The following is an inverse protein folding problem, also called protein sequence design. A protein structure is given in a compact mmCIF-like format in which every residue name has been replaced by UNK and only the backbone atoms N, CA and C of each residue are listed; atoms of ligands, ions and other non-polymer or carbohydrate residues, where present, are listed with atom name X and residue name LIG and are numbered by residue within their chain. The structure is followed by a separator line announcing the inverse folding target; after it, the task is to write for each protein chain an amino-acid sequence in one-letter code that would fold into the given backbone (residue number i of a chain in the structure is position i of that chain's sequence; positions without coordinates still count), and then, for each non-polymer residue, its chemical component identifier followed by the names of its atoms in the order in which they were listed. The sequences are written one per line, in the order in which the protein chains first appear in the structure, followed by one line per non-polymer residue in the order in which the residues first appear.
data_IF_679360306835
#
_entry.id   IF_679360306835
#
_cell.length_a   1.000
_cell.length_b   1.000
_cell.length_c   1.000
_cell.angle_alpha   90.00
_cell.angle_beta   90.00
_cell.angle_gamma   90.00
#
_symmetry.space_group_name_H-M   'P 1'
#
loop_
_entity.id
_entity.type
_entity.pdbx_description
1 polymer ?
#
# COMPACT_ATOMS: atom_id res chain seq x y z
N UNK A 1 10.65 -11.46 -7.24
CA UNK A 1 11.90 -11.22 -6.66
C UNK A 1 12.59 -9.90 -7.04
N UNK A 2 12.78 -9.22 -8.04
CA UNK A 2 14.23 -8.52 -8.73
C UNK A 2 12.76 -7.57 -8.75
N UNK A 3 12.02 -7.38 -8.72
CA UNK A 3 10.84 -6.03 -9.24
C UNK A 3 10.51 -6.06 -7.49
N UNK A 4 10.49 -6.91 -6.71
CA UNK A 4 10.34 -6.27 -5.26
C UNK A 4 11.54 -5.66 -4.68
N UNK A 5 12.60 -6.05 -4.86
CA UNK A 5 14.17 -5.27 -4.09
C UNK A 5 14.00 -3.96 -4.91
N UNK A 6 13.27 -3.89 -6.73
CA UNK A 6 13.68 -2.58 -7.09
C UNK A 6 13.05 -1.29 -6.16
N UNK A 7 11.80 -1.77 -5.65
CA UNK A 7 10.63 -1.24 -5.22
C UNK A 7 11.03 -0.55 -3.68
N UNK A 8 11.70 -1.39 -2.82
CA UNK A 8 12.46 -0.90 -1.26
C UNK A 8 13.16 -1.42 -1.34
N UNK A 9 14.35 -0.68 -0.53
CA UNK A 9 15.44 -1.61 0.08
C UNK A 9 15.41 -2.09 1.39
N UNK A 10 15.24 -4.10 0.80
CA UNK A 10 14.72 -5.09 2.29
C UNK A 10 15.47 -4.81 3.51
N UNK A 11 16.59 -4.10 3.38
CA UNK A 11 17.30 -3.95 4.76
C UNK A 11 16.86 -2.67 5.45
N UNK A 12 16.11 -1.68 4.81
CA UNK A 12 15.73 -0.57 5.39
C UNK A 12 14.14 -0.66 5.74
N UNK A 13 13.50 -1.69 5.27
CA UNK A 13 12.01 -1.82 5.56
C UNK A 13 11.74 -1.72 7.02
N UNK A 14 10.71 -1.48 6.87
CA UNK A 14 10.21 -0.95 8.53
C UNK A 14 8.87 -1.58 8.83
N UNK A 15 8.00 -1.54 9.82
CA UNK A 15 6.33 -1.50 9.72
C UNK A 15 6.00 -0.39 9.34
N UNK A 16 6.04 0.71 8.88
CA UNK A 16 5.34 1.86 8.34
C UNK A 16 5.69 2.08 6.96
N UNK A 17 6.36 1.38 6.25
CA UNK A 17 6.72 1.35 5.20
C UNK A 17 5.60 0.86 4.34
N UNK A 18 4.93 0.33 4.45
CA UNK A 18 3.64 -0.42 3.44
C UNK A 18 2.35 0.05 4.19
N UNK A 19 1.43 0.96 4.39
CA UNK A 19 0.21 1.35 4.80
C UNK A 19 -0.62 -0.02 5.20
N UNK A 20 -1.07 -0.15 6.05
CA UNK A 20 -1.77 -1.44 6.33
C UNK A 20 -3.42 -1.17 5.87
N UNK A 21 -3.39 -0.27 5.78
CA UNK A 21 -5.01 0.04 4.55
C UNK A 21 -5.36 0.89 3.50
N UNK A 22 -4.52 1.36 3.44
CA UNK A 22 -4.54 2.16 2.08
C UNK A 22 -4.66 1.76 0.65
N UNK A 23 -5.39 1.61 -0.22
CA UNK A 23 -5.61 1.31 -1.28
C UNK A 23 -4.96 -0.21 -2.07
N UNK A 24 -5.08 -1.24 -0.24
CA UNK A 24 -4.50 -2.52 -0.72
C UNK A 24 -3.13 -2.27 -1.08
N UNK A 25 -2.40 -1.80 -0.70
CA UNK A 25 -1.04 -1.72 -1.23
C UNK A 25 0.36 -2.79 -0.42
N UNK A 26 0.00 -2.71 1.05
CA UNK A 26 0.31 -3.76 1.44
C UNK A 26 -0.28 -5.49 1.21
N UNK A 27 -1.37 -5.41 1.15
CA UNK A 27 -1.78 -7.20 0.88
C UNK A 27 -1.85 -7.29 -0.77
N UNK A 28 -1.59 -6.82 -1.76
CA UNK A 28 -1.26 -7.07 -3.05
C UNK A 28 0.35 -7.10 -2.82
N UNK A 29 1.13 -6.63 -1.90
CA UNK A 29 2.52 -6.84 -2.04
C UNK A 29 2.47 -7.95 -1.13
N UNK A 30 1.89 -8.68 -0.40
CA UNK A 30 1.61 -9.52 0.77
C UNK A 30 1.71 -10.92 -0.29
N UNK A 31 0.42 -10.87 -1.00
CA UNK A 31 -0.24 -11.67 -2.01
C UNK A 31 0.82 -12.13 -2.87
N UNK A 32 1.98 -11.01 -3.38
CA UNK A 32 2.73 -11.06 -4.40
C UNK A 32 3.57 -11.98 -3.70
N UNK A 33 4.40 -11.71 -2.87
CA UNK A 33 5.52 -12.52 -1.77
C UNK A 33 4.81 -14.27 -1.45
N UNK A 34 3.57 -14.56 -0.41
CA UNK A 34 3.53 -15.25 -0.79
C UNK A 34 3.12 -16.41 -2.50
N UNK A 35 2.92 -15.81 -3.40
CA UNK A 35 2.82 -16.83 -4.50
C UNK A 35 4.77 -16.90 -5.24
N UNK A 36 5.63 -16.22 -4.52
CA UNK A 36 7.05 -15.87 -5.01
C UNK A 36 7.80 -16.93 -4.16
N UNK A 37 6.96 -17.10 -2.56
CA UNK A 37 7.62 -17.91 -1.81
C UNK A 37 7.26 -18.93 -2.30
N UNK A 38 6.11 -19.49 -2.60
CA UNK A 38 5.60 -20.79 -2.78
C UNK A 38 6.30 -21.27 -4.10
N UNK A 39 6.70 -20.54 -5.03
CA UNK A 39 7.12 -20.86 -6.14
C UNK A 39 8.44 -21.01 -5.90
N UNK A 40 9.23 -20.40 -5.03
CA UNK A 40 10.72 -20.50 -4.78
C UNK A 40 11.07 -21.96 -3.88
N UNK A 41 10.20 -22.25 -2.98
CA UNK A 41 10.39 -23.76 -2.36
C UNK A 41 10.12 -24.54 -3.32
N UNK A 42 9.14 -24.58 -4.05
CA UNK A 42 9.10 -25.52 -5.13
C UNK A 42 9.91 -25.57 -5.96
N UNK A 43 10.32 -24.77 -6.16
CA UNK A 43 11.91 -24.82 -7.57
C UNK A 43 13.43 -25.54 -6.58
N UNK A 44 13.31 -25.21 -5.09
CA UNK A 44 14.50 -25.77 -4.54
C UNK A 44 14.01 -26.77 -4.29
N UNK A 45 12.74 -27.65 -4.06
CA UNK A 45 12.66 -29.10 -3.81
C UNK A 45 12.81 -29.84 -4.83
N UNK A 46 12.59 -28.91 -6.07
CA UNK A 46 12.95 -29.84 -7.75
C UNK A 46 13.95 -30.15 -7.81
N UNK A 47 15.07 -29.14 -7.33
CA UNK A 47 16.52 -29.16 -7.34
C UNK A 47 16.97 -30.07 -6.60
N UNK A 48 16.63 -30.10 -5.44
CA UNK A 48 17.54 -31.28 -4.15
C UNK A 48 16.65 -32.86 -4.93
N UNK A 49 15.87 -32.94 -5.09
CA UNK A 49 15.18 -34.28 -6.15
C UNK A 49 16.28 -34.29 -7.22
N UNK A 50 16.10 -33.58 -8.17
CA UNK A 50 16.90 -34.04 -9.30
C UNK A 50 18.09 -33.46 -10.23
N UNK A 51 19.07 -32.82 -9.31
CA UNK A 51 20.01 -32.06 -9.05
C UNK A 51 20.92 -31.63 -8.34
N UNK A 52 21.07 -32.33 -7.01
CA UNK A 52 21.51 -32.27 -5.85
C UNK A 52 22.98 -31.75 -5.88
N UNK A 53 23.53 -31.97 -6.81
CA UNK A 53 25.36 -31.44 -6.99
C UNK A 53 25.40 -30.20 -7.24
N UNK A 54 23.99 -29.60 -8.42
CA UNK A 54 24.10 -28.48 -7.74
C UNK A 54 23.25 -27.10 -7.06
N UNK A 55 22.89 -28.53 -5.60
CA UNK A 55 21.74 -27.22 -4.84
C UNK A 55 22.67 -26.03 -4.00
N UNK A 56 24.18 -26.40 -3.56
CA UNK A 56 25.03 -25.64 -2.89
C UNK A 56 24.69 -24.08 -3.38
N UNK A 57 25.17 -24.37 -5.25
CA UNK A 57 24.97 -23.37 -5.80
C UNK A 57 23.65 -22.41 -5.81
N UNK A 58 22.46 -23.34 -6.14
CA UNK A 58 21.37 -22.21 -6.31
C UNK A 58 20.65 -21.89 -5.24
N UNK A 59 21.07 -22.82 -3.88
CA UNK A 59 20.65 -21.85 -2.73
C UNK A 59 21.62 -20.48 -2.36
N UNK A 60 22.95 -19.97 -3.13
CA UNK A 60 24.06 -19.44 -2.69
C UNK A 60 23.54 -18.34 -3.77
N UNK A 61 23.71 -18.69 -4.78
CA UNK A 61 22.79 -17.65 -5.85
C UNK A 61 21.39 -17.02 -6.03
N UNK A 62 20.80 -18.10 -5.88
CA UNK A 62 19.10 -17.69 -5.97
C UNK A 62 18.05 -17.88 -4.50
N UNK A 63 18.38 -19.28 -3.88
CA UNK A 63 17.48 -19.14 -2.64
C UNK A 63 17.86 -18.36 -1.66
N UNK A 64 18.67 -18.49 -1.06
CA UNK A 64 19.18 -17.80 -0.05
C UNK A 64 18.85 -16.05 0.00
N UNK A 65 19.19 -15.58 -1.57
CA UNK A 65 19.00 -13.98 -1.44
C UNK A 65 17.74 -13.66 -1.55
N UNK A 66 16.73 -14.67 -2.48
CA UNK A 66 15.11 -14.27 -2.75
C UNK A 66 14.62 -14.60 -1.85
N UNK A 67 15.01 -15.30 -1.19
CA UNK A 67 14.16 -15.90 0.17
C UNK A 67 13.88 -15.00 1.18
N UNK A 68 15.12 -14.66 1.45
CA UNK A 68 15.74 -13.36 2.61
C UNK A 68 14.91 -12.31 2.57
N UNK A 69 14.89 -11.68 1.51
CA UNK A 69 14.50 -10.26 0.70
C UNK A 69 12.62 -10.62 0.69
N UNK A 70 12.02 -11.52 0.68
CA UNK A 70 10.86 -11.83 0.00
C UNK A 70 10.60 -11.94 1.50
N UNK A 71 10.67 -12.85 2.43
CA UNK A 71 10.86 -13.09 3.99
C UNK A 71 10.51 -11.89 4.62
N UNK A 72 11.44 -10.66 4.73
CA UNK A 72 11.49 -9.74 5.20
C UNK A 72 10.58 -8.78 4.62
N UNK A 73 10.52 -8.53 3.62
CA UNK A 73 9.17 -7.92 3.31
C UNK A 73 8.05 -8.34 3.73
N UNK A 74 7.42 -9.48 3.61
CA UNK A 74 6.67 -10.06 4.01
C UNK A 74 6.19 -9.84 5.99
N UNK A 75 7.70 -10.22 6.52
CA UNK A 75 7.98 -9.76 8.14
C UNK A 75 7.58 -8.39 8.32
N UNK A 76 7.67 -7.42 7.59
CA UNK A 76 7.23 -5.95 7.66
C UNK A 76 5.86 -5.58 7.73
N UNK A 77 5.47 -5.84 6.43
CA UNK A 77 3.91 -6.02 6.35
C UNK A 77 3.05 -6.49 7.18
N UNK A 78 3.59 -8.17 7.59
CA UNK A 78 2.71 -8.24 8.62
C UNK A 78 3.21 -7.76 10.36
N UNK A 79 4.07 -7.27 10.28
CA UNK A 79 4.52 -6.09 11.27
C UNK A 79 3.65 -4.77 11.33
N UNK A 80 3.53 -4.22 10.71
CA UNK A 80 2.28 -2.77 10.02
C UNK A 80 1.39 -3.83 10.35
N UNK A 81 0.71 -4.59 9.89
CA UNK A 81 -0.67 -5.01 10.15
C UNK A 81 -0.65 -5.54 11.83
N UNK A 82 0.01 -5.90 12.65
CA UNK A 82 0.13 -6.95 13.91
C UNK A 82 0.03 -5.32 14.71
N UNK A 83 0.85 -3.97 14.32
CA UNK A 83 0.44 -2.93 15.36
C UNK A 83 -0.33 -1.71 14.91
N UNK A 84 -1.29 -2.16 13.81
CA UNK A 84 -2.37 -1.60 13.01
C UNK A 84 -3.57 -1.94 14.32
N UNK A 85 -3.58 -3.22 13.97
CA UNK A 85 -4.85 -3.98 14.68
C UNK A 85 -4.37 -3.79 16.14
N UNK A 86 -3.21 -4.21 16.78
CA UNK A 86 -3.33 -3.89 17.92
C UNK A 86 -4.18 -2.50 18.48
N UNK A 87 -3.31 -1.73 17.95
CA UNK A 87 -3.86 -0.33 18.23
C UNK A 87 -5.25 -0.15 17.98
N UNK A 88 -6.01 -1.05 17.43
CA UNK A 88 -7.58 -0.92 17.64
C UNK A 88 -8.43 -2.17 18.48
N UNK A 89 -7.35 -2.49 19.08
CA UNK A 89 -7.63 -3.56 20.19
C UNK A 89 -7.84 -5.20 20.00
N UNK A 90 -8.12 -5.31 18.17
CA UNK A 90 -8.78 -6.49 17.60
C UNK A 90 -7.72 -7.48 17.87
N UNK A 91 -8.08 -8.05 18.43
CA UNK A 91 -7.85 -9.67 19.15
C UNK A 91 -7.15 -10.02 17.86
N UNK A 92 -7.43 -10.17 16.48
CA UNK A 92 -6.53 -10.78 15.18
C UNK A 92 -5.30 -9.94 14.95
N UNK A 93 -4.80 -9.02 16.01
CA UNK A 93 -3.18 -8.42 15.90
C UNK A 93 -2.50 -9.53 16.83
N UNK A 94 -2.73 -10.23 17.37
CA UNK A 94 -2.17 -11.56 17.71
C UNK A 94 -2.05 -12.18 16.78
N UNK A 95 -2.61 -12.95 15.78
CA UNK A 95 -2.06 -14.11 14.82
C UNK A 95 -1.51 -13.26 13.52
N UNK A 96 -0.97 -12.07 13.88
CA UNK A 96 -0.20 -11.25 12.80
C UNK A 96 1.09 -11.66 13.38
N UNK A 97 1.23 -11.17 15.05
CA UNK A 97 2.38 -11.17 15.08
C UNK A 97 3.12 -12.58 15.83
N UNK A 98 2.20 -13.62 15.52
CA UNK A 98 2.58 -14.73 15.63
C UNK A 98 3.25 -15.25 14.15
N UNK A 99 3.15 -14.21 13.30
CA UNK A 99 3.06 -14.53 11.75
C UNK A 99 4.82 -14.07 11.97
N UNK A 100 5.11 -13.24 12.08
CA UNK A 100 5.82 -11.91 12.15
C UNK A 100 7.51 -12.45 13.09
N UNK A 101 7.09 -13.34 14.35
CA UNK A 101 7.66 -14.01 15.01
C UNK A 101 8.38 -15.76 14.32
N UNK A 102 7.05 -15.96 13.22
CA UNK A 102 7.54 -16.96 12.26
C UNK A 102 8.46 -16.40 11.19
N UNK A 103 8.62 -15.37 10.71
CA UNK A 103 8.66 -14.98 9.77
C UNK A 103 11.03 -14.80 10.75
N UNK A 104 11.12 -13.83 11.49
CA UNK A 104 11.89 -14.40 12.24
C UNK A 104 12.87 -15.40 12.28
N UNK A 105 12.15 -16.49 12.74
CA UNK A 105 12.63 -18.07 13.23
C UNK A 105 12.93 -18.41 11.39
N UNK A 106 12.36 -18.07 10.53
CA UNK A 106 12.66 -18.51 9.30
C UNK A 106 14.16 -18.03 8.71
N UNK A 107 14.19 -16.80 9.25
CA UNK A 107 14.96 -15.59 8.46
C UNK A 107 16.28 -16.65 9.39
N UNK A 108 16.40 -16.64 10.67
CA UNK A 108 17.20 -17.16 11.30
C UNK A 108 17.59 -18.68 10.66
N UNK A 109 16.92 -19.76 10.83
CA UNK A 109 17.16 -20.91 9.60
C UNK A 109 17.44 -20.62 8.16
N UNK A 110 17.21 -19.56 7.65
CA UNK A 110 17.96 -19.30 6.23
C UNK A 110 19.33 -18.88 6.54
N UNK A 111 19.95 -18.56 7.45
CA UNK A 111 20.95 -18.21 7.59
C UNK A 111 21.49 -19.61 7.80
N UNK A 112 21.30 -19.80 8.51
CA UNK A 112 22.10 -21.46 9.44
C UNK A 112 22.30 -22.12 8.31
N UNK A 113 21.37 -22.66 7.04
CA UNK A 113 21.30 -23.53 5.84
C UNK A 113 22.67 -23.01 5.21
N UNK A 114 22.80 -21.54 4.77
CA UNK A 114 23.34 -21.11 3.99
C UNK A 114 24.83 -21.25 4.70
N UNK A 115 25.38 -21.22 6.15
CA UNK A 115 26.31 -21.22 7.15
C UNK A 115 26.78 -22.74 6.88
N UNK A 116 25.98 -23.92 7.15
CA UNK A 116 25.98 -25.20 7.01
C UNK A 116 26.33 -25.74 5.54
N UNK A 117 26.18 -25.19 4.44
CA UNK A 117 26.44 -25.38 3.28
C UNK A 117 27.84 -25.71 3.32
N UNK A 118 28.35 -26.80 2.07
CA UNK A 118 29.03 -27.67 1.78
C UNK A 118 30.20 -27.78 3.12
N UNK A 119 29.47 -28.30 3.87
CA UNK A 119 30.53 -28.55 5.15
C UNK A 119 31.00 -27.41 5.97
N UNK A 120 30.18 -26.60 5.96
CA UNK A 120 30.69 -24.79 6.55
C UNK A 120 31.38 -24.16 5.50
N UNK A 121 31.62 -24.31 4.59
CA UNK A 121 32.73 -23.31 3.70
C UNK A 121 32.41 -21.89 3.86
N UNK A 122 30.97 -21.94 3.54
CA UNK A 122 30.52 -20.50 3.74
C UNK A 122 30.37 -19.82 5.10
N UNK A 123 30.17 -20.21 5.93
CA UNK A 123 29.98 -20.18 7.45
C UNK A 123 30.63 -18.91 7.69
N UNK A 124 29.83 -17.99 8.46
CA UNK A 124 29.82 -16.20 9.08
C UNK A 124 29.39 -15.51 7.29
N UNK A 125 29.16 -15.80 5.99
CA UNK A 125 29.05 -15.08 4.97
C UNK A 125 27.36 -14.13 5.14
N UNK A 126 26.96 -14.95 5.94
CA UNK A 126 25.62 -14.47 6.52
C UNK A 126 25.39 -13.96 7.48
N UNK A 127 26.16 -13.22 8.02
CA UNK A 127 26.42 -12.39 9.18
C UNK A 127 25.95 -11.23 9.26
N UNK A 128 25.74 -10.37 8.37
CA UNK A 128 25.37 -8.94 8.05
C UNK A 128 24.58 -8.40 8.60
N UNK A 129 24.31 -7.52 9.38
CA UNK A 129 22.52 -7.04 9.36
C UNK A 129 22.24 -7.04 8.36
N UNK A 130 20.97 -7.43 7.96
CA UNK A 130 20.05 -7.09 7.05
C UNK A 130 18.52 -7.04 7.16
N UNK A 131 18.30 -6.88 9.12
CA UNK A 131 16.84 -6.57 9.04
C UNK A 131 17.04 -4.91 9.97
N UNK A 132 16.53 -3.88 9.66
CA UNK A 132 16.29 -2.44 10.30
C UNK A 132 17.61 -1.91 10.53
N UNK A 133 18.47 -2.15 9.24
CA UNK A 133 19.61 -1.36 8.93
C UNK A 133 19.69 0.09 8.53
N UNK A 134 20.11 0.68 9.68
CA UNK A 134 20.06 1.91 9.84
C UNK A 134 21.39 2.71 9.40
N UNK A 135 22.58 2.30 9.95
CA UNK A 135 24.04 2.45 9.88
C UNK A 135 25.26 1.18 9.78
N UNK A 136 26.25 1.22 8.64
CA UNK A 136 27.13 0.12 8.71
C UNK A 136 27.81 -0.52 10.00
N UNK A 137 27.67 0.33 11.17
CA UNK A 137 28.57 -0.39 12.22
C UNK A 137 27.39 -0.79 12.78
N UNK A 138 26.32 -1.23 12.69
CA UNK A 138 25.43 -2.22 13.46
C UNK A 138 25.78 -3.23 13.63
N UNK A 139 26.05 -3.84 15.21
CA UNK A 139 26.06 -5.59 15.06
C UNK A 139 24.67 -6.35 15.45
N UNK A 140 23.80 -5.74 15.87
CA UNK A 140 22.74 -6.82 15.35
C UNK A 140 21.04 -6.26 14.65
N UNK A 141 20.62 -7.47 14.46
CA UNK A 141 19.48 -6.90 13.69
C UNK A 141 18.39 -6.87 14.52
N UNK A 142 18.29 -5.41 13.94
CA UNK A 142 16.34 -4.60 14.36
C UNK A 142 15.15 -5.47 14.18
N UNK A 143 14.64 -6.53 15.09
CA UNK A 143 13.89 -7.46 14.47
C UNK A 143 12.47 -6.01 14.95
N UNK A 144 11.30 -6.07 13.91
CA UNK A 144 9.95 -5.10 14.46
C UNK A 144 9.68 -5.59 15.73
N UNK A 145 9.32 -4.71 16.59
CA UNK A 145 8.29 -4.33 17.58
C UNK A 145 7.25 -6.12 17.37
N UNK A 146 6.74 -7.25 17.93
CA UNK A 146 5.39 -7.80 18.18
C UNK A 146 4.45 -7.15 19.40
N UNK A 147 3.48 -6.48 19.04
CA UNK A 147 2.10 -5.85 19.88
C UNK A 147 1.14 -6.86 20.29
N UNK A 148 0.57 -7.29 21.54
CA UNK A 148 -0.23 -7.96 21.78
C UNK A 148 -1.50 -7.23 22.52
N UNK A 149 -2.65 -7.99 22.01
CA UNK A 149 -3.68 -7.77 22.51
C UNK A 149 -4.18 -8.46 23.58
N UNK A 150 -4.02 -8.38 24.67
CA UNK A 150 -5.12 -8.42 25.91
C UNK A 150 -6.63 -8.50 25.66
N UNK A 151 -7.58 -9.56 25.28
CA UNK A 151 -8.90 -9.70 24.66
C UNK A 151 -9.53 -8.97 25.84
N UNK A 152 -10.72 -7.90 25.86
CA UNK A 152 -11.88 -7.32 26.84
C UNK A 152 -12.59 -8.47 27.26
N UNK A 153 -12.70 -8.57 28.61
CA UNK A 153 -13.76 -9.19 29.41
C UNK A 153 -14.71 -8.95 29.33
N UNK A 154 -15.41 -8.22 28.11
CA UNK A 154 -17.02 -8.15 28.01
C UNK A 154 -17.11 -8.19 26.51
N UNK A 155 -18.61 -8.04 25.64
CA UNK A 155 -18.20 -8.80 24.39
C UNK A 155 -17.89 -7.43 23.62
N UNK A 156 -17.44 -7.27 23.05
CA UNK A 156 -16.91 -6.18 22.15
C UNK A 156 -16.17 -6.34 20.94
N UNK A 157 -17.06 -5.70 19.66
CA UNK A 157 -16.77 -5.74 18.06
C UNK A 157 -16.83 -4.15 17.79
N UNK A 158 -15.09 -3.98 17.01
CA UNK A 158 -14.78 -2.82 16.65
C UNK A 158 -15.72 -3.13 14.66
N UNK A 159 -15.75 -2.09 14.30
CA UNK A 159 -16.35 -1.76 13.01
C UNK A 159 -15.97 -0.80 12.21
N UNK A 160 -15.35 -1.04 11.17
CA UNK A 160 -13.79 -0.53 10.37
C UNK A 160 -14.77 -0.37 9.09
N UNK A 161 -14.27 0.96 7.96
CA UNK A 161 -14.15 1.47 7.23
C UNK A 161 -13.36 0.76 6.39
N UNK A 162 -13.25 -0.39 5.47
CA UNK A 162 -12.15 -1.01 4.60
C UNK A 162 -11.56 0.23 4.03
N UNK A 163 -10.08 0.35 3.76
CA UNK A 163 -9.03 1.27 2.85
C UNK A 163 -9.54 2.65 3.91
N UNK A 164 -9.98 2.79 4.56
CA UNK A 164 -9.72 4.12 5.34
C UNK A 164 -9.70 4.11 7.17
N UNK A 165 -9.17 5.28 7.94
CA UNK A 165 -8.50 4.49 9.44
C UNK A 165 -10.09 4.69 10.34
N UNK A 166 -10.85 4.88 10.02
CA UNK A 166 -12.24 5.26 10.40
C UNK A 166 -12.54 4.21 11.21
N UNK A 167 -12.81 3.87 12.42
CA UNK A 167 -13.70 3.16 13.27
C UNK A 167 -14.67 3.31 14.14
N UNK A 168 -15.54 2.56 14.77
CA UNK A 168 -16.44 2.67 15.38
C UNK A 168 -16.60 1.29 16.11
N UNK A 169 -17.31 1.53 17.39
CA UNK A 169 -17.63 0.58 18.50
C UNK A 169 -18.83 0.42 19.21
N UNK A 170 -19.56 1.53 19.08
CA UNK A 170 -21.19 1.81 18.81
C UNK A 170 -21.33 2.35 20.30
N UNK A 171 -20.56 2.39 21.27
CA UNK A 171 -20.66 2.90 22.61
C UNK A 171 -21.05 4.27 22.46
N UNK A 172 -22.37 4.71 23.33
CA UNK A 172 -22.98 5.94 23.04
C UNK A 172 -22.36 6.98 23.66
N UNK A 173 -21.43 6.95 24.38
CA UNK A 173 -19.91 8.11 24.99
C UNK A 173 -18.91 8.29 23.75
N UNK A 174 -19.40 7.68 22.51
CA UNK A 174 -17.95 7.91 21.36
C UNK A 174 -18.83 8.20 20.11
N UNK A 175 -17.93 9.25 19.08
CA UNK A 175 -18.66 8.92 17.70
C UNK A 175 -18.35 7.98 17.21
N UNK A 176 -19.78 7.40 16.75
CA UNK A 176 -20.14 6.09 16.39
C UNK A 176 -20.33 6.41 14.47
N UNK A 177 -19.91 7.35 14.19
CA UNK A 177 -20.07 7.60 12.61
C UNK A 177 -19.10 7.45 11.62
N UNK A 178 -19.29 7.12 10.20
CA UNK A 178 -18.53 7.00 9.56
C UNK A 178 -18.90 7.19 8.39
N UNK A 179 -17.73 7.44 7.62
CA UNK A 179 -18.61 7.71 5.45
C UNK A 179 -17.35 6.59 4.67
N UNK A 180 -18.34 6.11 4.12
CA UNK A 180 -17.48 5.03 3.18
C UNK A 180 -17.94 5.51 1.70
N UNK A 181 -16.55 6.33 1.14
CA UNK A 181 -16.94 7.16 0.10
C UNK A 181 -16.35 6.47 -1.04
N UNK A 182 -16.48 4.87 -1.44
CA UNK A 182 -16.11 4.63 -2.31
C UNK A 182 -16.86 4.09 -3.56
N UNK A 183 -17.95 4.76 -3.31
CA UNK A 183 -18.98 4.97 -4.78
C UNK A 183 -19.35 5.94 -5.02
N UNK A 184 -18.38 6.88 -4.30
CA UNK A 184 -18.27 8.17 -5.10
C UNK A 184 -17.43 8.26 -6.52
N UNK A 185 -16.38 7.18 -6.74
CA UNK A 185 -16.02 6.58 -7.35
C UNK A 185 -17.12 6.05 -8.59
N UNK A 186 -17.71 6.26 -9.71
CA UNK A 186 -18.56 5.99 -10.94
C UNK A 186 -18.34 4.97 -11.09
N UNK A 187 -17.19 4.20 -11.16
CA UNK A 187 -16.71 2.99 -11.88
C UNK A 187 -16.85 1.75 -10.34
N UNK A 188 -16.44 2.38 -9.43
CA UNK A 188 -16.73 1.29 -7.71
C UNK A 188 -18.08 1.29 -8.09
N UNK A 189 -18.01 -0.28 -7.95
CA UNK A 189 -19.26 -0.79 -7.48
C UNK A 189 -19.45 -1.85 -6.32
N UNK A 190 -17.88 -1.71 -5.84
CA UNK A 190 -18.41 -3.02 -4.47
C UNK A 190 -17.32 -2.06 -3.57
N UNK A 191 -17.71 -2.16 -1.91
CA UNK A 191 -16.82 -1.66 -1.34
C UNK A 191 -16.94 -2.74 -0.02
N UNK A 192 -16.43 -2.41 1.29
CA UNK A 192 -16.53 -3.47 2.18
C UNK A 192 -16.24 -2.75 3.58
N UNK A 193 -16.43 -3.19 4.63
CA UNK A 193 -16.93 -3.07 6.35
C UNK A 193 -16.42 -4.76 7.18
N UNK A 194 -15.11 -4.08 7.63
CA UNK A 194 -14.62 -5.10 8.44
C UNK A 194 -15.31 -4.89 9.93
N UNK A 195 -15.69 -5.88 10.43
CA UNK A 195 -16.03 -6.21 11.83
C UNK A 195 -14.26 -7.21 12.57
N UNK A 196 -14.29 -6.06 13.81
CA UNK A 196 -13.33 -6.95 14.18
C UNK A 196 -13.99 -7.60 15.83
N UNK A 197 -13.41 -8.64 16.29
CA UNK A 197 -13.29 -9.13 17.49
C UNK A 197 -12.59 -8.40 18.43
N UNK A 198 -12.91 -8.11 19.60
CA UNK A 198 -12.01 -7.20 20.83
C UNK A 198 -12.09 -7.84 22.15
N UNK A 199 -12.77 -8.81 21.92
CA UNK A 199 -13.00 -9.93 23.18
C UNK A 199 -12.76 -11.38 22.68
N UNK A 200 -12.74 -12.18 23.77
CA UNK A 200 -12.50 -13.95 23.98
C UNK A 200 -14.12 -14.70 23.70
N UNK A 201 -14.96 -13.19 24.09
CA UNK A 201 -16.47 -13.91 24.36
C UNK A 201 -17.40 -14.01 22.55
N UNK A 202 -17.92 -14.96 22.58
CA UNK A 202 -18.93 -14.54 21.56
C UNK A 202 -19.75 -13.50 21.38
N UNK A 203 -19.80 -12.32 20.78
CA UNK A 203 -20.37 -11.16 20.52
C UNK A 203 -21.50 -11.52 18.58
N UNK A 204 -22.31 -11.22 18.91
CA UNK A 204 -23.26 -10.75 17.70
C UNK A 204 -23.39 -9.48 16.77
N UNK A 205 -23.28 -9.61 15.57
CA UNK A 205 -24.03 -8.19 15.12
C UNK A 205 -25.10 -8.80 14.52
N UNK A 206 -25.94 -7.27 13.47
CA UNK A 206 -26.87 -7.47 12.78
C UNK A 206 -26.79 -6.41 12.06
N UNK A 207 -26.72 -6.09 10.70
CA UNK A 207 -27.32 -4.59 9.76
C UNK A 207 -28.83 -4.45 10.43
N UNK A 208 -28.79 -3.52 10.52
CA UNK A 208 -30.64 -2.89 11.26
C UNK A 208 -31.17 -2.22 10.04
N UNK A 209 -30.47 -1.21 9.09
CA UNK A 209 -30.71 -0.35 8.35
C UNK A 209 -29.51 -0.77 7.53
N UNK A 210 -29.89 -0.75 5.85
CA UNK A 210 -29.25 -0.39 4.73
C UNK A 210 -29.76 0.52 3.35
N UNK A 211 -29.08 0.98 2.62
CA UNK A 211 -29.85 1.61 1.67
C UNK A 211 -30.47 0.70 0.51
N UNK A 212 -31.62 1.07 -0.09
CA UNK A 212 -32.25 0.19 -1.02
C UNK A 212 -31.53 -0.20 -2.12
N UNK A 213 -30.22 0.26 -2.44
CA UNK A 213 -29.69 0.78 -3.85
C UNK A 213 -28.10 -0.01 -3.07
N UNK A 214 -27.95 -0.73 -1.92
CA UNK A 214 -26.70 -1.25 -1.36
C UNK A 214 -27.39 -2.88 -1.33
N UNK A 215 -26.41 -3.89 -1.40
CA UNK A 215 -26.66 -5.32 -1.16
C UNK A 215 -25.39 -5.33 -0.16
N UNK A 216 -26.05 -5.95 1.21
CA UNK A 216 -24.76 -6.32 2.16
C UNK A 216 -24.48 -7.54 2.34
N UNK A 217 -23.74 -8.23 2.68
CA UNK A 217 -23.44 -9.48 2.84
C UNK A 217 -22.47 -9.97 3.26
N UNK A 218 -22.47 -11.20 4.96
CA UNK A 218 -23.61 -11.52 5.53
C UNK A 218 -24.35 -9.97 6.16
N UNK A 219 -25.71 -9.61 6.21
CA UNK A 219 -26.57 -9.47 7.36
C UNK A 219 -26.36 -9.46 9.01
N UNK A 220 -26.35 -10.50 9.16
CA UNK A 220 -26.13 -10.67 10.64
C UNK A 220 -24.91 -11.89 11.18
N UNK A 221 -24.61 -12.34 11.75
CA UNK A 221 -23.29 -13.38 12.58
C UNK A 221 -23.12 -13.07 13.86
N UNK A 222 -21.98 -13.32 14.28
CA UNK A 222 -21.10 -13.40 15.25
C UNK A 222 -19.07 -13.22 15.11
N UNK A 223 -18.69 -13.48 16.30
CA UNK A 223 -17.20 -12.70 16.49
C UNK A 223 -17.23 -13.42 17.60
N UNK A 224 -16.02 -14.27 17.75
CA UNK A 224 -15.68 -14.79 19.21
C UNK A 224 -14.43 -14.56 19.72
N UNK A 225 -13.35 -13.87 18.40
CA UNK A 225 -12.05 -13.79 19.07
C UNK A 225 -10.92 -14.90 19.41
N UNK A 226 -11.66 -16.34 18.59
CA UNK A 226 -10.76 -17.04 18.50
C UNK A 226 -11.10 -18.21 17.54
N UNK A 227 -12.08 -18.36 16.99
CA UNK A 227 -12.08 -19.10 15.45
C UNK A 227 -12.97 -17.97 14.31
N UNK A 228 -13.44 -17.05 15.38
CA UNK A 228 -13.67 -16.41 14.38
C UNK A 228 -13.52 -14.51 14.48
N UNK A 229 -12.63 -14.13 14.27
CA UNK A 229 -11.48 -12.74 14.50
C UNK A 229 -11.98 -11.73 14.12
N UNK A 230 -12.46 -11.82 13.10
CA UNK A 230 -13.06 -10.79 12.09
C UNK A 230 -14.18 -11.63 10.89
N UNK A 231 -14.70 -10.51 10.80
CA UNK A 231 -15.95 -10.82 9.78
C UNK A 231 -16.07 -9.69 8.83
N UNK A 232 -16.24 -9.75 7.09
CA UNK A 232 -16.08 -8.83 6.39
C UNK A 232 -18.01 -8.83 5.78
N UNK A 233 -18.38 -7.51 5.86
CA UNK A 233 -19.51 -7.50 5.13
C UNK A 233 -18.91 -6.98 3.67
N UNK A 234 -19.27 -7.82 2.66
CA UNK A 234 -19.29 -6.93 1.72
C UNK A 234 -20.31 -6.16 0.81
N UNK A 235 -20.17 -5.45 0.28
CA UNK A 235 -21.19 -4.26 -0.16
C UNK A 235 -21.28 -4.27 -1.40
N UNK A 236 -22.41 -4.10 -2.21
CA UNK A 236 -22.02 -4.37 -3.53
C UNK A 236 -23.72 -3.10 -4.00
N UNK A 237 -22.94 -2.11 -4.71
CA UNK A 237 -24.43 -0.91 -5.45
C UNK A 237 -24.96 -1.76 -6.63
N UNK A 238 -26.15 -1.66 -6.84
CA UNK A 238 -27.03 -2.02 -7.37
C UNK A 238 -27.41 -0.68 -8.03
N UNK A 239 -26.83 -0.57 -9.00
CA UNK A 239 -26.99 0.99 -9.71
C UNK A 239 -28.42 1.14 -10.15
N UNK A 240 -28.87 -0.30 -11.03
CA UNK A 240 -30.63 0.15 -11.21
C UNK A 240 -31.40 0.37 -10.19
N UNK A 241 -31.34 0.22 -8.71
CA UNK A 241 -32.19 0.83 -7.87
C UNK A 241 -31.86 1.95 -7.37
N UNK A 242 -30.67 2.69 -7.66
CA UNK A 242 -30.66 4.20 -7.43
C UNK A 242 -31.67 5.41 -7.79
N UNK A 243 -32.42 6.01 -6.81
CA UNK A 243 -33.48 6.77 -7.08
C UNK A 243 -33.42 8.09 -8.28
N UNK A 244 -34.38 8.15 -9.44
CA UNK A 244 -34.03 8.93 -10.14
C UNK A 244 -33.91 10.20 -9.94
N UNK A 245 -32.67 11.28 -9.56
CA UNK A 245 -31.92 12.39 -9.49
C UNK A 245 -31.41 13.22 -10.37
N UNK A 246 -32.18 14.58 -10.22
CA UNK A 246 -30.59 15.74 -10.68
C UNK A 246 -29.96 15.87 -10.03
N UNK A 247 -29.54 15.41 -8.73
CA UNK A 247 -28.68 15.24 -7.48
C UNK A 247 -27.29 14.85 -8.15
N UNK A 248 -25.99 15.35 -8.46
CA UNK A 248 -24.85 14.87 -8.50
C UNK A 248 -24.18 14.03 -7.92
N UNK A 249 -24.76 14.08 -6.36
CA UNK A 249 -24.30 12.93 -5.20
C UNK A 249 -25.43 12.63 -4.57
N UNK A 250 -25.71 11.53 -4.35
CA UNK A 250 -26.96 11.16 -3.20
C UNK A 250 -26.02 10.24 -1.84
N UNK A 251 -26.80 10.21 -0.96
CA UNK A 251 -26.52 9.41 0.29
C UNK A 251 -27.28 8.91 1.33
N UNK A 252 -27.03 7.70 1.83
CA UNK A 252 -28.06 7.31 3.02
C UNK A 252 -27.12 6.35 3.57
N UNK A 253 -27.91 6.11 4.76
CA UNK A 253 -26.88 5.03 6.02
C UNK A 253 -26.91 3.61 6.02
N UNK A 254 -25.98 2.85 6.48
CA UNK A 254 -26.03 1.74 6.71
C UNK A 254 -25.95 1.35 7.92
N UNK A 255 -26.47 0.67 8.89
CA UNK A 255 -26.70 0.72 10.52
C UNK A 255 -26.14 -0.07 10.54
N UNK A 256 -25.58 -0.49 11.73
CA UNK A 256 -25.11 -1.97 12.38
C UNK A 256 -25.32 -2.18 13.74
N UNK A 257 -25.82 -2.98 14.73
CA UNK A 257 -25.84 -3.16 15.61
C UNK A 257 -24.17 -3.91 16.19
N UNK A 258 -23.81 -3.68 17.59
CA UNK A 258 -22.75 -4.45 18.00
C UNK A 258 -23.45 -4.61 19.96
N UNK A 259 -22.46 -4.79 20.49
CA UNK A 259 -23.15 -5.71 22.04
C UNK A 259 -23.07 -4.48 22.48
N UNK A 260 -22.14 -3.23 22.10
CA UNK A 260 -22.02 -2.00 22.87
C UNK A 260 -22.89 -0.70 21.98
N UNK A 261 -23.60 -1.10 21.14
CA UNK A 261 -24.59 -0.37 20.37
C UNK A 261 -24.95 -0.21 19.06
N UNK A 262 -24.97 0.99 18.52
CA UNK A 262 -25.11 1.00 17.21
C UNK A 262 -23.86 1.82 16.39
N UNK A 263 -23.55 1.29 15.39
CA UNK A 263 -22.46 2.52 14.19
C UNK A 263 -23.57 2.90 13.16
N UNK A 264 -23.04 3.62 12.78
CA UNK A 264 -23.65 4.67 11.32
C UNK A 264 -22.36 4.69 10.34
N UNK A 265 -22.56 4.71 8.79
CA UNK A 265 -22.10 4.39 8.23
C UNK A 265 -22.83 5.28 7.20
N UNK A 266 -22.45 6.55 6.55
CA UNK A 266 -23.36 6.91 5.66
C UNK A 266 -22.28 7.00 4.30
N UNK A 267 -23.30 6.46 3.75
CA UNK A 267 -22.86 5.76 2.14
C UNK A 267 -23.08 7.07 1.11
N UNK A 268 -22.36 7.68 0.66
CA UNK A 268 -22.78 8.27 -0.64
C UNK A 268 -22.32 7.88 -1.72
N UNK A 269 -23.07 8.40 -3.07
CA UNK A 269 -22.91 7.92 -4.10
C UNK A 269 -22.87 8.76 -5.12
N UNK A 270 -21.98 8.40 -5.87
CA UNK A 270 -22.12 9.88 -7.45
C UNK A 270 -22.84 9.17 -8.30
N UNK A 271 -23.67 10.29 -8.86
CA UNK A 271 -24.86 10.29 -9.80
C UNK A 271 -24.57 10.83 -11.25
N UNK A 272 -24.19 11.79 -10.80
CA UNK A 272 -23.70 12.26 -12.27
C UNK A 272 -23.65 12.04 -13.27
N UNK A 273 -23.98 12.51 -14.45
CA UNK A 273 -23.24 11.79 -16.13
C UNK A 273 -21.79 12.24 -16.04
N UNK A 274 -20.98 10.85 -15.64
CA UNK A 274 -19.62 10.55 -16.26
C UNK A 274 -19.61 9.63 -17.24
N UNK A 275 -20.58 9.20 -18.01
CA UNK A 275 -20.59 8.20 -19.07
C UNK A 275 -19.50 7.97 -20.42
N UNK A 276 -18.97 9.46 -20.05
CA UNK A 276 -17.64 9.39 -21.39
C UNK A 276 -16.52 9.93 -20.71
N UNK A 277 -16.06 9.89 -19.08
CA UNK A 277 -15.12 10.02 -18.33
C UNK A 277 -14.23 8.74 -17.89
N UNK A 278 -13.42 8.52 -18.22
CA UNK A 278 -12.59 7.15 -17.98
C UNK A 278 -11.38 7.78 -16.98
N UNK A 279 -11.38 7.07 -15.94
CA UNK A 279 -10.30 7.25 -15.16
C UNK A 279 -10.16 8.81 -14.55
N UNK A 280 -11.23 9.19 -13.72
CA UNK A 280 -12.19 10.14 -12.87
C UNK A 280 -11.65 9.62 -11.51
N UNK A 281 -10.73 10.54 -10.60
CA UNK A 281 -10.05 10.54 -9.37
C UNK A 281 -11.06 11.52 -8.51
N UNK A 282 -11.72 10.39 -7.46
CA UNK A 282 -12.53 11.02 -6.62
C UNK A 282 -11.98 11.34 -5.32
N UNK A 283 -11.55 12.25 -4.20
CA UNK A 283 -11.45 12.53 -3.22
C UNK A 283 -12.07 11.86 -1.82
N UNK A 284 -10.99 11.07 -1.30
CA UNK A 284 -11.30 10.06 0.23
C UNK A 284 -10.54 10.57 0.98
N UNK A 285 -11.81 10.53 2.03
CA UNK A 285 -11.42 11.23 3.28
C UNK A 285 -10.42 12.64 3.19
N UNK A 286 -10.48 13.41 2.31
CA UNK A 286 -9.54 14.78 2.47
C UNK A 286 -8.47 14.62 1.64
N UNK A 287 -8.36 13.25 0.88
CA UNK A 287 -7.18 13.34 0.37
C UNK A 287 -7.67 12.73 -1.37
N UNK A 288 -6.63 12.90 -2.02
CA UNK A 288 -6.64 12.23 -3.53
C UNK A 288 -5.47 11.60 -3.69
N UNK A 289 -5.66 10.56 -4.14
CA UNK A 289 -4.52 9.77 -4.66
C UNK A 289 -4.59 9.21 -6.06
N UNK A 290 -3.35 9.60 -7.13
CA UNK A 290 -3.43 9.63 -8.22
C UNK A 290 -2.17 8.72 -8.80
N UNK A 291 -2.05 7.45 -9.43
CA UNK A 291 -1.08 7.17 -10.05
C UNK A 291 -0.96 7.58 -11.44
N UNK A 292 0.34 7.71 -11.96
CA UNK A 292 1.13 8.52 -12.68
C UNK A 292 0.38 7.93 -14.26
N UNK A 293 0.02 6.90 -13.97
CA UNK A 293 0.17 5.74 -15.35
C UNK A 293 -1.11 5.84 -15.30
N UNK A 294 -2.11 6.11 -15.22
CA UNK A 294 -3.55 6.82 -15.27
C UNK A 294 -4.21 7.94 -15.51
N UNK A 295 -3.58 8.51 -16.08
CA UNK A 295 -3.71 9.97 -17.23
C UNK A 295 -5.25 9.42 -18.27
N UNK A 296 -5.67 10.44 -18.23
CA UNK A 296 -6.90 10.64 -19.03
C UNK A 296 -6.44 11.04 -20.38
N UNK A 297 -4.77 11.71 -20.51
CA UNK A 297 -4.83 11.84 -22.24
C UNK A 297 -3.28 12.12 -21.69
N UNK A 298 -2.14 11.90 -23.28
CA UNK A 298 -0.88 12.27 -22.67
C UNK A 298 -0.13 12.89 -23.88
N UNK A 299 0.07 14.36 -24.07
CA UNK A 299 0.00 14.88 -25.06
C UNK A 299 2.17 15.23 -25.16
N UNK A 300 3.05 14.22 -26.43
CA UNK A 300 3.91 14.82 -26.74
C UNK A 300 3.99 16.24 -26.80
N UNK A 301 5.74 16.38 -26.18
CA UNK A 301 6.56 17.84 -26.56
C UNK A 301 7.39 17.30 -27.89
N UNK A 302 8.49 18.51 -28.20
CA UNK A 302 9.66 18.47 -28.84
C UNK A 302 10.88 18.84 -28.47
N UNK A 303 11.75 18.65 -28.62
CA UNK A 303 13.04 18.97 -28.60
C UNK A 303 14.00 18.58 -29.80
N UNK A 304 14.03 19.66 -30.38
CA UNK A 304 14.76 19.74 -31.55
C UNK A 304 13.88 18.94 -32.66
N UNK A 305 14.51 18.23 -33.24
CA UNK A 305 13.68 17.71 -34.30
C UNK A 305 13.11 16.11 -33.59
N UNK A 306 12.94 15.97 -32.58
CA UNK A 306 12.96 14.71 -32.00
C UNK A 306 11.55 14.99 -30.98
N UNK A 307 10.41 14.00 -30.99
CA UNK A 307 9.50 13.84 -29.92
C UNK A 307 9.99 13.25 -28.83
N UNK A 308 9.12 13.94 -28.38
CA UNK A 308 9.26 13.66 -26.46
C UNK A 308 7.97 13.68 -25.64
N UNK A 309 8.05 12.15 -25.43
CA UNK A 309 6.86 11.47 -24.92
C UNK A 309 6.96 10.91 -23.19
N UNK A 310 5.90 10.61 -22.43
CA UNK A 310 5.90 9.80 -21.56
C UNK A 310 5.49 8.16 -21.69
N UNK A 311 6.50 7.66 -21.07
CA UNK A 311 6.72 5.96 -21.11
C UNK A 311 6.48 5.39 -19.65
N UNK A 312 5.39 4.59 -20.07
CA UNK A 312 5.21 3.35 -18.38
C UNK A 312 6.38 2.96 -18.27
N UNK A 313 6.75 2.66 -17.42
CA UNK A 313 7.93 1.66 -16.77
C UNK A 313 7.47 0.81 -15.82
N UNK A 314 6.61 -0.45 -16.35
CA UNK A 314 6.55 -1.08 -15.60
C UNK A 314 7.51 -1.40 -14.50
N UNK A 315 7.07 -2.25 -13.37
CA UNK A 315 7.79 -2.50 -12.81
C UNK A 315 8.37 -1.71 -11.90
N UNK A 316 8.36 -0.72 -11.45
CA UNK A 316 9.41 0.59 -11.14
C UNK A 316 8.20 1.45 -10.14
N UNK A 317 8.56 2.33 -9.05
CA UNK A 317 8.07 3.11 -8.00
C UNK A 317 7.29 1.50 -7.12
N UNK A 318 6.61 2.56 -6.19
CA UNK A 318 6.00 2.12 -4.85
C UNK A 318 5.15 1.36 -5.31
N UNK A 319 4.06 1.38 -6.86
CA UNK A 319 3.03 1.00 -6.91
C UNK A 319 2.97 -0.10 -8.13
N UNK A 320 4.23 -0.34 -8.46
CA UNK A 320 4.51 -1.08 -9.45
C UNK A 320 4.39 -0.52 -11.02
N UNK A 321 4.67 1.23 -11.23
CA UNK A 321 4.66 1.68 -12.14
C UNK A 321 5.01 2.99 -12.10
N UNK A 322 5.55 3.92 -13.45
CA UNK A 322 6.31 4.99 -12.93
C UNK A 322 5.95 5.83 -14.18
N UNK A 323 6.00 6.95 -14.34
CA UNK A 323 6.09 7.84 -15.88
C UNK A 323 7.56 8.12 -16.12
N UNK A 324 8.30 8.53 -17.34
CA UNK A 324 9.13 8.62 -17.48
C UNK A 324 9.20 9.73 -19.00
N UNK A 325 9.67 10.73 -18.95
CA UNK A 325 9.69 11.07 -20.11
C UNK A 325 11.40 11.19 -21.27
N UNK A 326 10.60 10.44 -22.59
CA UNK A 326 11.67 9.51 -23.62
C UNK A 326 11.62 10.73 -24.66
N UNK A 327 13.19 10.95 -25.21
CA UNK A 327 14.50 10.79 -25.13
C UNK A 327 14.75 11.71 -23.54
N UNK A 328 15.44 9.91 -22.86
CA UNK A 328 16.23 10.95 -20.87
C UNK A 328 16.95 12.17 -21.76
N UNK A 329 17.59 11.92 -23.18
CA UNK A 329 18.66 13.89 -23.25
C UNK A 329 17.98 14.81 -23.60
N UNK A 330 16.22 14.49 -23.79
CA UNK A 330 15.79 15.79 -24.18
C UNK A 330 15.87 16.96 -22.97
N UNK A 331 15.56 18.14 -23.00
CA UNK A 331 15.80 19.28 -22.42
C UNK A 331 14.68 20.04 -23.02
N UNK A 332 13.50 19.96 -21.98
CA UNK A 332 12.15 20.48 -22.33
C UNK A 332 11.79 21.43 -21.28
N UNK A 333 11.04 22.35 -21.92
CA UNK A 333 10.96 23.84 -21.07
C UNK A 333 9.06 23.55 -20.59
N UNK A 334 8.64 23.21 -19.38
CA UNK A 334 7.44 23.02 -18.59
C UNK A 334 6.46 24.15 -19.45
N UNK A 335 5.48 23.80 -20.40
CA UNK A 335 3.97 24.61 -20.45
C UNK A 335 4.59 25.56 -21.71
N UNK A 336 6.02 24.70 -22.83
CA UNK A 336 6.37 25.47 -23.70
C UNK A 336 6.28 23.84 -24.59
N UNK A 337 7.65 23.38 -24.57
CA UNK A 337 7.61 22.38 -25.79
C UNK A 337 7.99 20.85 -24.75
N UNK A 338 7.32 20.74 -23.41
CA UNK A 338 7.52 19.78 -22.79
C UNK A 338 6.46 18.73 -22.87
N UNK A 339 6.61 17.71 -22.72
CA UNK A 339 5.33 16.63 -22.44
C UNK A 339 4.58 16.97 -21.46
N UNK A 340 3.37 16.74 -21.59
CA UNK A 340 2.44 16.57 -20.04
C UNK A 340 1.53 15.66 -20.47
N UNK A 341 0.68 15.20 -18.82
CA UNK A 341 -0.60 14.13 -18.74
C UNK A 341 -1.10 15.09 -18.02
N UNK A 342 -2.42 14.49 -18.62
CA UNK A 342 -3.94 15.29 -18.08
C UNK A 342 -4.57 14.15 -17.04
N UNK A 343 -5.20 14.78 -16.01
CA UNK A 343 -5.84 13.90 -15.06
C UNK A 343 -6.85 14.87 -14.81
N UNK A 344 -7.91 14.08 -14.60
CA UNK A 344 -9.02 14.43 -14.13
C UNK A 344 -9.55 14.19 -12.60
N UNK A 345 -10.28 14.89 -11.84
CA UNK A 345 -11.03 14.38 -10.55
C UNK A 345 -11.62 15.42 -9.82
N UNK A 346 -12.55 15.02 -9.34
CA UNK A 346 -13.75 15.52 -8.57
C UNK A 346 -13.35 15.64 -7.20
N UNK A 347 -13.35 17.01 -5.91
CA UNK A 347 -13.10 17.44 -4.93
C UNK A 347 -14.80 17.45 -4.15
N UNK A 348 -14.80 16.51 -3.40
CA UNK A 348 -16.04 16.55 -2.35
C UNK A 348 -16.08 17.87 -1.69
N UNK A 349 -15.03 18.57 -1.34
CA UNK A 349 -15.47 19.87 -0.86
C UNK A 349 -14.48 21.00 -1.48
N UNK A 350 -14.81 22.27 -1.33
CA UNK A 350 -14.17 23.22 -2.15
C UNK A 350 -13.08 23.75 -0.75
N UNK A 351 -11.77 24.04 -1.30
CA UNK A 351 -10.97 24.29 -0.46
C UNK A 351 -9.42 24.70 -1.12
N UNK A 352 -8.09 24.78 -0.02
CA UNK A 352 -6.72 24.55 -0.22
C UNK A 352 -6.26 22.92 -0.01
N UNK A 353 -5.79 22.74 -1.03
CA UNK A 353 -5.11 21.19 -1.19
C UNK A 353 -3.93 21.36 -1.15
N UNK A 354 -2.65 20.55 -0.90
CA UNK A 354 -1.36 20.83 -0.82
C UNK A 354 -1.19 19.30 -1.78
N UNK A 355 -0.06 19.54 -2.60
CA UNK A 355 0.08 18.73 -3.94
C UNK A 355 1.50 17.83 -3.48
N UNK A 356 1.58 16.48 -2.97
CA UNK A 356 2.56 16.26 -2.92
C UNK A 356 2.75 15.32 -4.34
N UNK A 357 4.56 14.83 -4.65
CA UNK A 357 4.63 14.55 -6.03
C UNK A 357 5.66 13.62 -5.62
N UNK A 358 5.38 11.96 -5.79
CA UNK A 358 6.37 11.03 -5.34
C UNK A 358 7.02 10.61 -6.71
N UNK A 359 8.46 11.64 -6.76
CA UNK A 359 9.32 10.88 -7.53
C UNK A 359 10.61 9.77 -7.59
N UNK A 360 10.85 9.47 -8.32
CA UNK A 360 11.82 8.36 -8.15
C UNK A 360 13.57 9.46 -8.07
N UNK A 361 14.28 8.94 -6.82
CA UNK A 361 15.65 9.46 -6.89
C UNK A 361 16.01 9.36 -8.54
N UNK A 362 16.93 10.45 -8.80
CA UNK A 362 17.54 10.68 -10.15
C UNK A 362 18.75 11.49 -9.89
N UNK A 363 19.74 11.32 -10.62
CA UNK A 363 20.85 11.73 -10.48
C UNK A 363 20.74 13.41 -11.79
N UNK A 364 21.02 14.41 -11.98
CA UNK A 364 21.00 15.07 -12.94
C UNK A 364 22.22 14.57 -13.91
N UNK A 365 21.96 14.24 -15.25
CA UNK A 365 23.14 13.71 -16.09
C UNK A 365 24.34 14.96 -15.99
N UNK A 366 23.88 15.97 -16.19
CA UNK A 366 24.64 17.34 -16.01
C UNK A 366 24.56 18.29 -14.87
N UNK A 367 25.75 19.20 -14.56
CA UNK A 367 25.30 19.99 -13.38
C UNK A 367 24.58 21.06 -13.57
N UNK A 368 24.06 21.38 -15.18
CA UNK A 368 22.91 21.94 -15.60
C UNK A 368 21.42 21.26 -15.83
N UNK A 369 22.04 20.20 -15.92
CA UNK A 369 20.74 19.73 -15.77
C UNK A 369 19.54 19.51 -14.91
N UNK A 370 18.80 19.83 -14.88
CA UNK A 370 17.51 20.14 -14.10
C UNK A 370 16.31 18.86 -14.34
N UNK A 371 15.42 18.86 -13.29
CA UNK A 371 14.16 17.62 -13.35
C UNK A 371 13.05 19.14 -13.18
N UNK A 372 12.67 19.86 -14.28
CA UNK A 372 11.98 20.51 -14.37
C UNK A 372 10.91 20.35 -14.38
N UNK A 373 9.48 20.00 -13.73
CA UNK A 373 8.04 20.25 -13.76
C UNK A 373 7.07 21.46 -13.67
N UNK A 374 6.01 21.41 -14.08
CA UNK A 374 5.32 22.20 -13.57
C UNK A 374 3.68 21.87 -14.20
N UNK A 375 2.51 22.22 -12.58
CA UNK A 375 1.51 22.06 -12.93
C UNK A 375 0.41 22.77 -13.84
N UNK A 376 -0.62 22.65 -13.96
CA UNK A 376 -1.38 23.00 -14.39
C UNK A 376 -3.16 22.48 -13.91
N UNK A 377 -3.42 23.36 -12.83
CA UNK A 377 -4.65 23.44 -12.96
C UNK A 377 -5.68 24.56 -13.53
N UNK A 378 -6.58 23.26 -14.07
CA UNK A 378 -7.71 24.34 -15.40
C UNK A 378 -6.72 24.64 -16.46
N UNK A 379 -7.30 26.21 -15.64
CA UNK A 379 -5.90 27.28 -16.78
C UNK A 379 -4.67 28.32 -16.27
N UNK A 380 -4.89 27.68 -15.06
CA UNK A 380 -3.72 28.24 -14.38
C UNK A 380 -2.47 27.29 -13.96
N UNK A 381 -1.39 27.55 -14.33
CA UNK A 381 -0.17 26.97 -14.08
C UNK A 381 0.52 27.91 -13.26
N UNK A 382 1.29 26.86 -12.23
CA UNK A 382 2.32 27.09 -11.30
C UNK A 382 3.63 27.57 -12.10
N UNK A 383 4.58 27.95 -11.15
CA UNK A 383 6.00 28.16 -11.36
C UNK A 383 6.19 27.05 -11.65
N UNK A 384 7.25 27.11 -12.76
CA UNK A 384 8.25 25.94 -13.00
C UNK A 384 9.47 25.30 -12.03
N UNK A 385 9.08 24.15 -11.16
CA UNK A 385 9.93 23.73 -10.17
C UNK A 385 10.99 22.83 -10.56
N UNK A 386 12.35 23.10 -9.83
CA UNK A 386 13.15 21.69 -9.79
C UNK A 386 12.79 20.53 -9.26
N UNK A 387 12.77 19.28 -9.27
CA UNK A 387 12.55 18.13 -8.18
C UNK A 387 14.27 18.00 -7.85
N UNK A 388 15.00 18.38 -8.58
CA UNK A 388 16.53 18.43 -8.02
C UNK A 388 16.92 19.69 -7.28
N UNK A 389 17.22 19.52 -6.12
CA UNK A 389 17.62 20.27 -5.22
C UNK A 389 18.84 20.52 -5.84
N UNK A 390 19.03 22.17 -5.50
CA UNK A 390 20.42 22.76 -6.18
C UNK A 390 21.89 22.21 -5.61
N UNK A 391 21.73 21.68 -4.53
CA UNK A 391 22.78 21.27 -3.91
C UNK A 391 22.75 19.49 -3.28
N UNK A 392 22.27 19.10 -4.99
CA UNK A 392 22.30 17.55 -4.71
C UNK A 392 23.38 17.21 -5.09
N UNK A 393 24.17 16.58 -4.43
CA UNK A 393 25.21 16.00 -4.89
C UNK A 393 25.46 14.19 -4.58
N UNK A 394 26.46 13.77 -4.82
CA UNK A 394 26.54 11.89 -4.62
C UNK A 394 27.49 12.19 -3.56
N UNK A 395 28.20 12.03 -2.39
CA UNK A 395 29.66 11.85 -2.01
C UNK A 395 28.99 12.01 0.12
N UNK A 396 29.66 11.75 0.35
CA UNK A 396 30.03 11.86 2.04
C UNK A 396 29.27 12.60 2.75
N UNK A 397 28.58 13.82 2.44
CA UNK A 397 28.31 14.88 3.04
C UNK A 397 26.86 15.16 2.51
N UNK A 398 26.29 14.08 1.65
CA UNK A 398 24.82 14.44 1.25
C UNK A 398 23.73 13.74 1.83
N UNK A 399 23.53 14.31 2.65
CA UNK A 399 22.62 13.89 3.95
C UNK A 399 20.83 13.53 2.93
N UNK A 400 20.70 14.38 1.90
CA UNK A 400 19.22 14.55 1.29
C UNK A 400 19.64 13.51 0.20
N UNK A 401 20.69 13.23 -0.59
CA UNK A 401 21.08 11.58 -1.46
C UNK A 401 21.07 10.94 -0.59
N UNK A 402 21.22 10.44 0.63
CA UNK A 402 20.94 9.77 1.38
C UNK A 402 19.94 9.11 1.33
N UNK A 403 18.89 9.97 2.18
CA UNK A 403 17.73 9.85 2.50
C UNK A 403 16.78 9.65 1.30
N UNK A 404 16.79 10.07 0.05
CA UNK A 404 16.24 10.07 -1.46
C UNK A 404 16.65 7.85 -1.88
N UNK A 405 18.03 7.70 -1.27
CA UNK A 405 18.62 6.64 -2.04
C UNK A 405 17.91 5.31 -0.98
N UNK A 406 17.79 6.06 0.66
CA UNK A 406 17.01 4.83 1.22
C UNK A 406 15.51 5.05 1.18
N UNK A 407 14.70 5.86 1.23
CA UNK A 407 13.74 6.24 0.93
C UNK A 407 12.88 5.41 -0.33
N UNK A 408 13.95 5.96 -1.62
CA UNK A 408 13.71 5.38 -3.10
C UNK A 408 12.78 6.21 -3.38
N UNK A 409 12.25 7.62 -2.87
CA UNK A 409 11.36 8.26 -3.26
C UNK A 409 12.05 9.59 -2.89
N UNK A 410 11.58 11.01 -3.63
CA UNK A 410 11.86 12.21 -3.78
C UNK A 410 10.55 12.89 -3.58
#
# INVERSE_FOLDING_TARGET
YTKIIHRRRPEALNPETYHPVQEKESSRIFEEEEQLLKKLQDVYETIEKTNPQNLSAFIALVYYPAFGTMNLVKMQILAGWNHYYANLGAVCANDYGDEVERCMEQDRKAVEMYHQMDQGRWYGMGMSQHIGFTHWNEDECRNPVVMRVIPLKKRSILVAADGTAQHAEGSPWLDNTMKLKDFLNPDCTRASVTLYSRSDLKAEYKVLKKPGWLSVEPMEGWLDGVSQKKVRLNLTLIKQRLPETNQDTIQDSLEIATPEGKCEITVPVYTGNLQDKKNVFVDTMGYLSIEAAHYVNSVPGNYKDRQVKFENLQGYGKTNSAMKAFPSDACTVPGQDAPYLEYQFVLEESGTYEAEFYMQPSNPVTRENQLLYAVRINEEMTETVNAVEKDYQVGDQAEKWAEGVLSQIR
#
